data_IF_722575180245
#
_entry.id   IF_722575180245
#
_cell.length_a   1.000
_cell.length_b   1.000
_cell.length_c   1.000
_cell.angle_alpha   90.00
_cell.angle_beta   90.00
_cell.angle_gamma   90.00
#
_symmetry.space_group_name_H-M   'P 1'
#
loop_
_entity.id
_entity.type
_entity.pdbx_description
1 polymer ?
#
# COMPACT_ATOMS: atom_id res chain seq x y z
N UNK A 1 17.30 -13.64 -40.94
CA UNK A 1 16.65 -14.61 -40.04
C UNK A 1 16.73 -13.72 -38.59
N UNK A 2 15.39 -13.22 -38.20
CA UNK A 2 15.97 -12.61 -36.89
C UNK A 2 16.16 -13.43 -35.23
N UNK A 3 17.49 -13.06 -34.59
CA UNK A 3 17.85 -13.77 -33.29
C UNK A 3 16.77 -13.33 -32.20
N UNK A 4 15.81 -14.53 -31.72
CA UNK A 4 15.16 -14.81 -30.91
C UNK A 4 15.77 -13.44 -29.70
N UNK A 5 14.92 -12.70 -29.35
CA UNK A 5 15.28 -11.59 -27.81
C UNK A 5 14.96 -12.58 -26.61
N UNK A 6 16.38 -12.17 -25.85
CA UNK A 6 16.52 -12.89 -24.13
C UNK A 6 15.00 -12.52 -23.72
N UNK A 7 14.54 -14.19 -23.40
CA UNK A 7 13.46 -13.92 -22.23
C UNK A 7 13.83 -12.91 -21.13
N UNK A 8 13.41 -11.91 -20.31
CA UNK A 8 13.98 -11.38 -19.26
C UNK A 8 13.97 -12.46 -17.98
N UNK A 9 14.89 -12.78 -17.97
CA UNK A 9 15.29 -14.12 -16.47
C UNK A 9 14.69 -13.23 -15.18
N UNK A 10 13.75 -13.50 -14.48
CA UNK A 10 13.43 -13.08 -12.93
C UNK A 10 14.85 -12.62 -12.09
N UNK A 11 14.56 -11.99 -12.04
CA UNK A 11 15.30 -10.68 -10.65
C UNK A 11 15.36 -11.95 -9.67
N UNK A 12 16.30 -12.35 -8.81
CA UNK A 12 16.50 -12.86 -7.99
C UNK A 12 15.79 -12.21 -6.64
N UNK A 13 14.89 -12.84 -6.27
CA UNK A 13 13.99 -12.43 -4.80
C UNK A 13 12.83 -11.34 -5.23
N UNK A 14 12.76 -11.98 -6.30
CA UNK A 14 10.79 -11.41 -6.77
C UNK A 14 10.54 -12.61 -7.85
N UNK A 15 10.62 -14.15 -6.95
CA UNK A 15 9.65 -14.63 -7.01
C UNK A 15 8.40 -14.69 -6.58
N UNK A 16 7.50 -14.68 -7.44
CA UNK A 16 5.93 -14.47 -6.88
C UNK A 16 5.58 -15.80 -6.37
N UNK A 17 5.96 -15.93 -5.05
CA UNK A 17 5.08 -16.88 -4.31
C UNK A 17 3.86 -16.69 -4.97
N UNK A 18 3.39 -17.70 -5.46
CA UNK A 18 1.77 -17.86 -6.04
C UNK A 18 0.82 -17.33 -4.44
N UNK A 19 0.90 -16.64 -3.87
CA UNK A 19 -0.32 -16.54 -2.96
C UNK A 19 -1.77 -16.83 -3.86
N UNK A 20 -2.16 -18.35 -2.61
CA UNK A 20 -3.34 -18.83 -3.59
C UNK A 20 -4.18 -17.87 -3.60
N UNK A 21 -5.09 -17.93 -5.10
CA UNK A 21 -6.16 -16.79 -5.52
C UNK A 21 -6.86 -16.74 -4.67
N UNK A 22 -8.07 -17.28 -3.37
CA UNK A 22 -8.30 -17.71 -3.09
C UNK A 22 -9.02 -16.96 -1.27
N UNK A 23 -8.28 -16.33 -0.68
CA UNK A 23 -8.67 -15.59 0.23
C UNK A 23 -7.63 -14.89 0.89
N UNK A 24 -7.92 -13.72 0.34
CA UNK A 24 -7.03 -12.41 0.89
C UNK A 24 -7.59 -12.34 2.44
N UNK A 25 -6.54 -12.30 3.55
CA UNK A 25 -7.06 -12.45 4.93
C UNK A 25 -8.16 -10.81 5.15
N UNK A 26 -8.87 -11.51 5.73
CA UNK A 26 -10.14 -10.00 6.21
C UNK A 26 -9.55 -9.34 7.41
N UNK A 27 -9.47 -8.12 6.82
CA UNK A 27 -8.70 -6.85 7.53
C UNK A 27 -10.26 -6.20 8.28
N UNK A 28 -9.41 -6.93 9.80
CA UNK A 28 -10.81 -6.49 10.85
C UNK A 28 -10.83 -5.17 11.43
N UNK A 29 -11.20 -4.18 12.22
CA UNK A 29 -11.28 -2.31 12.65
C UNK A 29 -10.50 -3.11 13.84
N UNK A 30 -9.80 -2.48 13.95
CA UNK A 30 -9.07 -2.41 15.38
C UNK A 30 -9.72 -2.89 16.97
N UNK A 31 -10.83 -1.29 16.47
CA UNK A 31 -11.71 -1.20 17.94
C UNK A 31 -12.52 -2.14 18.18
N UNK A 32 -13.64 -2.16 16.72
CA UNK A 32 -15.20 -2.61 16.74
C UNK A 32 -14.84 -4.40 16.51
N UNK A 33 -13.71 -5.00 16.13
CA UNK A 33 -13.50 -5.88 15.57
C UNK A 33 -14.57 -7.09 14.33
N UNK A 34 -15.29 -5.80 13.82
CA UNK A 34 -15.79 -6.16 12.14
C UNK A 34 -15.33 -6.23 10.90
N UNK A 35 -15.14 -6.83 10.02
CA UNK A 35 -14.51 -7.34 8.93
C UNK A 35 -14.93 -5.87 7.92
N UNK A 36 -13.66 -4.96 7.74
CA UNK A 36 -13.44 -4.29 6.53
C UNK A 36 -13.82 -4.41 5.36
N UNK A 37 -15.11 -3.94 4.67
CA UNK A 37 -14.98 -4.04 3.59
C UNK A 37 -14.37 -3.10 2.44
N UNK A 38 -14.94 -1.87 2.70
CA UNK A 38 -14.18 -0.82 2.15
C UNK A 38 -12.82 -0.36 1.87
N UNK A 39 -12.61 0.15 0.79
CA UNK A 39 -10.76 0.25 0.62
C UNK A 39 -10.41 1.31 1.78
N UNK A 40 -10.92 2.51 2.14
CA UNK A 40 -10.50 2.96 2.94
C UNK A 40 -10.60 2.73 4.19
N UNK A 41 -11.26 1.68 4.80
CA UNK A 41 -11.47 1.45 5.79
C UNK A 41 -10.30 0.07 6.09
N UNK A 42 -10.42 -0.55 5.27
CA UNK A 42 -8.67 -1.12 5.13
C UNK A 42 -7.41 -0.23 5.06
N UNK A 43 -7.41 0.62 4.49
CA UNK A 43 -6.10 1.21 4.44
C UNK A 43 -5.83 1.85 6.04
N UNK A 44 -6.66 2.29 6.49
CA UNK A 44 -7.16 3.09 7.89
C UNK A 44 -6.80 1.81 8.88
N UNK A 45 -7.39 0.35 8.54
CA UNK A 45 -7.47 -0.46 9.79
C UNK A 45 -8.85 -0.41 10.24
N UNK A 46 -9.46 0.59 10.51
CA UNK A 46 -10.69 1.35 11.01
C UNK A 46 -11.88 1.49 10.11
N UNK A 47 -12.99 1.27 10.38
CA UNK A 47 -14.56 1.69 9.84
C UNK A 47 -14.48 2.55 10.40
N UNK A 48 -15.51 3.45 8.92
CA UNK A 48 -15.71 4.95 9.18
C UNK A 48 -16.57 5.34 10.61
N UNK A 49 -17.35 4.33 11.26
CA UNK A 49 -17.93 4.61 12.32
C UNK A 49 -16.76 4.76 14.01
N UNK A 50 -15.74 4.02 13.68
CA UNK A 50 -14.90 3.68 14.73
C UNK A 50 -13.81 5.25 14.91
N UNK A 51 -13.54 5.36 13.53
CA UNK A 51 -13.05 6.62 12.79
C UNK A 51 -13.23 8.09 13.39
N UNK A 52 -14.93 8.47 13.57
CA UNK A 52 -15.26 9.37 14.05
C UNK A 52 -15.19 9.35 15.18
N UNK A 53 -15.52 8.03 16.09
CA UNK A 53 -15.23 8.05 17.49
C UNK A 53 -13.73 8.60 17.87
N UNK A 54 -12.79 8.71 17.66
CA UNK A 54 -11.85 8.50 18.15
C UNK A 54 -11.40 9.98 17.19
N UNK A 55 -12.08 10.32 16.45
CA UNK A 55 -11.91 12.03 15.18
C UNK A 55 -10.39 11.97 14.47
N UNK A 56 -10.44 10.58 13.96
CA UNK A 56 -9.63 9.88 12.47
C UNK A 56 -10.26 9.70 11.47
N UNK A 57 -11.21 11.29 11.15
CA UNK A 57 -12.10 11.22 9.86
C UNK A 57 -10.98 12.59 8.64
N UNK A 58 -9.77 13.25 9.73
CA UNK A 58 -9.03 13.44 8.46
C UNK A 58 -7.66 12.82 8.68
N UNK A 59 -7.47 12.58 7.51
CA UNK A 59 -6.13 12.23 7.10
C UNK A 59 -5.00 13.27 7.70
N UNK A 60 -3.99 13.06 8.56
CA UNK A 60 -2.94 13.97 8.92
C UNK A 60 -3.06 14.64 8.04
N UNK A 61 -2.34 15.75 8.12
CA UNK A 61 -1.90 16.92 6.88
C UNK A 61 -0.69 16.33 7.00
N UNK A 62 0.05 15.43 5.62
CA UNK A 62 1.50 15.04 6.24
C UNK A 62 1.82 16.42 5.29
N UNK A 63 2.36 17.11 6.60
CA UNK A 63 3.34 18.77 6.49
C UNK A 63 4.25 18.76 5.09
N UNK A 64 4.23 19.38 4.52
CA UNK A 64 4.89 19.55 3.49
C UNK A 64 6.36 20.10 4.20
N UNK A 65 7.22 18.98 3.91
CA UNK A 65 8.53 19.18 4.45
C UNK A 65 9.43 19.98 3.34
N UNK A 66 9.99 20.98 3.83
CA UNK A 66 10.88 21.87 3.14
C UNK A 66 12.48 21.11 3.08
N UNK A 67 12.34 20.21 2.21
CA UNK A 67 13.85 19.06 2.24
C UNK A 67 14.89 19.87 1.13
N UNK A 68 15.92 20.86 1.54
CA UNK A 68 16.65 21.03 0.57
C UNK A 68 17.15 20.01 0.26
N UNK A 69 17.26 20.33 -1.53
CA UNK A 69 17.61 18.91 -2.23
C UNK A 69 19.21 19.54 -2.71
N UNK A 70 20.02 19.00 -2.66
CA UNK A 70 21.46 19.11 -3.49
C UNK A 70 20.87 19.52 -5.12
N UNK A 71 21.79 20.25 -5.33
CA UNK A 71 21.95 19.76 -7.11
C UNK A 71 22.64 18.84 -7.55
N UNK A 72 21.54 18.18 -8.87
CA UNK A 72 22.94 17.03 -9.18
C UNK A 72 23.74 17.91 -9.84
N UNK A 73 25.21 17.13 -9.86
CA UNK A 73 26.25 17.45 -10.22
C UNK A 73 26.11 18.19 -11.68
N UNK A 74 26.18 18.78 -12.81
CA UNK A 74 26.46 19.37 -14.16
C UNK A 74 25.09 20.54 -14.40
N UNK A 75 23.84 20.76 -13.07
CA UNK A 75 22.70 21.41 -13.54
C UNK A 75 23.19 22.55 -12.46
#
# INVERSE_FOLDING_TARGET
MAAPEPEPSPLPGLMPEAQPAGERPRVLCADCHRPLSAHDARLWGRGRGCRRKHGLDAAPRIGRFDVEQDRLPGM
#
